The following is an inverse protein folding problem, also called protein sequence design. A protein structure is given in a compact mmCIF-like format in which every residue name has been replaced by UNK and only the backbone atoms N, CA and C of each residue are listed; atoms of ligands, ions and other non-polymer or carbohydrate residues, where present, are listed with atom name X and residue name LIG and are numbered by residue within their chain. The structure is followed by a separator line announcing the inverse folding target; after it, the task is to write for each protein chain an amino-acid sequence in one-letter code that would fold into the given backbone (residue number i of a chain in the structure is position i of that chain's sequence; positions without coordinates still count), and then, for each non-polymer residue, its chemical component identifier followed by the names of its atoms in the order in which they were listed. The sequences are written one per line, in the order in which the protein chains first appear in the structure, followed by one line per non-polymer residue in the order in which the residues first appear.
data_IF_402934133269
#
_entry.id   IF_402934133269
#
_cell.length_a   1.000
_cell.length_b   1.000
_cell.length_c   1.000
_cell.angle_alpha   90.00
_cell.angle_beta   90.00
_cell.angle_gamma   90.00
#
_symmetry.space_group_name_H-M   'P 1'
#
loop_
_entity.id
_entity.type
_entity.pdbx_description
1 polymer ?
#
# COMPACT_ATOMS: atom_id res chain seq x y z
N UNK A 1 3.70 6.39 13.62
CA UNK A 1 2.30 6.29 13.53
C UNK A 1 1.59 7.76 13.36
N UNK A 2 1.97 8.33 13.59
CA UNK A 2 0.91 9.83 13.20
C UNK A 2 1.68 10.46 11.99
N UNK A 3 2.43 10.28 11.34
CA UNK A 3 3.20 10.55 9.94
C UNK A 3 2.58 9.49 9.12
N UNK A 4 2.30 8.49 9.26
CA UNK A 4 1.69 7.43 8.98
C UNK A 4 -0.12 7.58 8.53
N UNK A 5 -0.45 8.35 9.25
CA UNK A 5 -2.47 8.73 9.38
C UNK A 5 -1.97 9.65 8.44
N UNK A 6 -1.25 10.89 8.70
CA UNK A 6 -1.26 12.39 7.73
C UNK A 6 -1.15 12.13 6.32
N UNK A 7 0.06 10.80 6.36
CA UNK A 7 0.04 10.19 4.88
C UNK A 7 -0.87 9.92 3.76
N UNK A 8 -1.23 8.87 4.78
CA UNK A 8 -2.83 8.05 4.23
C UNK A 8 -3.90 9.55 4.14
N UNK A 9 -4.16 10.30 4.80
CA UNK A 9 -5.02 10.98 5.08
C UNK A 9 -5.10 12.10 3.55
N UNK A 10 -3.87 12.13 3.87
CA UNK A 10 -3.32 13.35 2.22
C UNK A 10 -3.55 12.70 1.16
N UNK A 11 -3.44 10.90 0.98
CA UNK A 11 -3.37 10.19 -0.33
C UNK A 11 -5.05 9.59 -0.45
N UNK A 12 -6.05 9.48 0.46
CA UNK A 12 -7.24 9.65 0.52
C UNK A 12 -8.00 11.54 0.23
N UNK A 13 -7.53 12.29 0.38
CA UNK A 13 -7.86 13.74 -0.21
C UNK A 13 -7.32 13.93 -1.94
N UNK A 14 -6.15 13.76 -2.26
CA UNK A 14 -6.20 13.74 -3.55
C UNK A 14 -6.90 12.71 -4.13
N UNK A 15 -7.24 11.03 -3.98
CA UNK A 15 -7.86 10.38 -4.51
C UNK A 15 -9.40 11.00 -4.73
N UNK A 16 -9.98 11.97 -3.25
CA UNK A 16 -11.67 12.54 -3.36
C UNK A 16 -11.33 13.63 -4.26
N UNK A 17 -10.29 14.35 -4.65
CA UNK A 17 -9.99 15.26 -5.78
C UNK A 17 -9.86 14.87 -7.01
N UNK A 18 -9.73 13.60 -7.43
CA UNK A 18 -9.51 13.80 -8.76
C UNK A 18 -8.18 13.64 -9.21
N UNK A 19 -7.37 13.47 -8.38
CA UNK A 19 -5.86 13.83 -9.05
C UNK A 19 -4.90 12.73 -8.76
N UNK A 20 -5.23 11.66 -9.13
CA UNK A 20 -4.57 10.25 -8.77
C UNK A 20 -4.47 9.60 -10.13
N UNK A 21 -3.56 8.82 -10.43
CA UNK A 21 -4.13 7.78 -11.48
C UNK A 21 -3.64 6.26 -10.84
N UNK A 22 -4.93 5.90 -10.67
CA UNK A 22 -4.58 4.69 -9.99
C UNK A 22 -5.25 3.67 -10.24
N UNK A 23 -5.20 2.30 -10.99
CA UNK A 23 -5.69 1.43 -11.83
C UNK A 23 -6.23 0.35 -10.89
N UNK A 24 -7.22 -0.73 -10.92
CA UNK A 24 -7.23 -2.04 -10.05
C UNK A 24 -6.29 -2.43 -10.22
N UNK A 25 -6.25 -3.17 -9.00
CA UNK A 25 -4.91 -4.31 -8.53
C UNK A 25 -5.17 -5.24 -9.77
N UNK A 26 -3.56 -5.76 -10.16
CA UNK A 26 -3.54 -6.94 -10.66
C UNK A 26 -3.01 -8.24 -9.97
N UNK A 27 -3.88 -9.30 -10.04
CA UNK A 27 -3.71 -10.50 -9.14
C UNK A 27 -3.46 -11.62 -9.70
N UNK A 28 -2.36 -12.55 -9.02
CA UNK A 28 -1.59 -14.05 -9.73
C UNK A 28 -1.69 -14.65 -8.51
N UNK A 29 -3.05 -15.68 -8.68
CA UNK A 29 -3.27 -16.48 -7.75
C UNK A 29 -2.50 -17.51 -7.96
N UNK A 30 -1.69 -17.73 -6.79
CA UNK A 30 -1.05 -19.24 -6.33
C UNK A 30 -1.70 -20.54 -5.44
N UNK A 31 -2.48 -20.91 -6.77
CA UNK A 31 -3.45 -21.96 -6.20
C UNK A 31 -3.20 -22.63 -5.75
N UNK A 32 -2.08 -23.67 -6.13
CA UNK A 32 -1.11 -24.39 -5.19
C UNK A 32 -0.32 -24.25 -4.15
N UNK A 33 -0.53 -22.99 -3.75
CA UNK A 33 0.53 -22.56 -2.56
C UNK A 33 -0.24 -22.04 -1.65
N UNK A 34 -1.63 -21.92 -1.77
CA UNK A 34 -2.68 -20.97 -1.07
C UNK A 34 -2.31 -19.20 -0.68
N UNK A 35 -1.47 -18.80 -1.75
CA UNK A 35 -0.92 -17.96 -2.05
C UNK A 35 -1.61 -16.91 -3.10
N UNK A 36 -1.13 -15.57 -3.14
CA UNK A 36 -1.30 -14.60 -4.10
C UNK A 36 -0.43 -13.47 -4.17
N UNK A 37 -0.25 -13.02 -5.29
CA UNK A 37 0.97 -11.97 -5.58
C UNK A 37 0.01 -10.92 -6.09
N UNK A 38 0.13 -9.50 -5.60
CA UNK A 38 -0.61 -8.21 -6.56
C UNK A 38 0.44 -6.99 -6.46
N UNK A 39 0.01 -6.58 -7.55
CA UNK A 39 -0.04 -5.61 -7.87
C UNK A 39 -0.26 -4.04 -7.89
N UNK A 40 0.30 -3.13 -7.42
CA UNK A 40 -0.43 -1.93 -7.12
C UNK A 40 0.32 -0.83 -7.03
N UNK A 41 -0.31 -0.70 -8.91
CA UNK A 41 0.61 1.39 -8.87
C UNK A 41 -0.53 2.10 -8.96
N UNK A 42 0.69 3.30 -8.58
CA UNK A 42 -0.28 4.53 -8.71
C UNK A 42 0.51 5.54 -8.72
N UNK A 43 0.22 6.77 -9.41
CA UNK A 43 0.52 7.95 -9.78
C UNK A 43 -0.05 8.86 -9.05
N UNK A 44 0.53 9.45 -7.85
CA UNK A 44 -0.74 11.21 -7.39
C UNK A 44 0.45 12.29 -7.78
N UNK A 45 -0.87 12.85 -8.49
CA UNK A 45 -0.35 14.09 -9.03
C UNK A 45 0.31 15.46 -7.79
N UNK A 46 -0.71 15.31 -6.87
CA UNK A 46 -0.50 16.69 -6.25
C UNK A 46 1.09 16.27 -5.37
N UNK A 47 1.18 15.29 -5.26
CA UNK A 47 2.61 14.95 -4.84
C UNK A 47 4.15 14.48 -5.56
N UNK A 48 3.78 14.81 -7.06
CA UNK A 48 4.29 13.80 -7.84
C UNK A 48 5.31 12.95 -7.74
N UNK A 49 4.29 12.27 -7.07
CA UNK A 49 5.00 10.67 -6.45
C UNK A 49 4.28 9.48 -7.53
N UNK A 50 5.63 8.87 -7.92
CA UNK A 50 4.75 7.49 -8.73
C UNK A 50 5.37 6.17 -8.35
N UNK A 51 4.61 5.21 -8.40
CA UNK A 51 5.22 3.92 -7.63
C UNK A 51 4.45 2.38 -7.52
N UNK A 52 5.18 1.45 -7.87
CA UNK A 52 5.17 0.36 -7.61
C UNK A 52 4.85 -0.32 -6.01
N UNK A 53 3.83 -1.15 -5.70
CA UNK A 53 3.92 -2.28 -4.62
C UNK A 53 3.43 -3.24 -4.81
N UNK A 54 4.26 -4.38 -4.89
CA UNK A 54 4.21 -5.44 -4.87
C UNK A 54 4.31 -6.12 -3.70
N UNK A 55 3.09 -6.91 -3.45
CA UNK A 55 2.90 -7.54 -2.02
C UNK A 55 2.24 -9.36 -2.10
N UNK A 56 3.00 -9.98 -1.79
CA UNK A 56 2.44 -11.69 -1.63
C UNK A 56 1.55 -11.72 -0.33
N UNK A 57 0.47 -12.74 -0.12
CA UNK A 57 0.01 -13.27 1.19
C UNK A 57 -0.11 -14.41 0.59
N UNK A 58 0.67 -15.51 1.57
CA UNK A 58 0.39 -16.86 1.77
C UNK A 58 0.22 -16.59 3.47
N UNK A 59 -0.89 -17.16 3.75
CA UNK A 59 -1.51 -17.54 5.32
C UNK A 59 -0.67 -18.68 6.10
N UNK A 60 -0.05 -19.52 5.30
CA UNK A 60 0.71 -20.56 5.94
C UNK A 60 2.14 -20.08 6.36
N UNK A 61 2.38 -18.99 5.87
CA UNK A 61 4.12 -18.86 5.98
C UNK A 61 4.61 -18.60 7.16
N UNK A 62 3.79 -18.19 8.49
CA UNK A 62 4.54 -18.14 9.38
C UNK A 62 4.91 -19.70 9.95
N UNK A 63 3.85 -20.48 9.98
CA UNK A 63 3.91 -22.13 10.31
C UNK A 63 5.24 -22.76 9.73
N UNK A 64 4.76 -23.19 8.16
CA UNK A 64 5.41 -23.73 7.45
C UNK A 64 6.92 -23.47 7.03
N UNK A 65 7.38 -21.54 7.13
CA UNK A 65 8.60 -21.31 6.62
C UNK A 65 8.95 -20.45 7.89
N UNK A 66 8.44 -20.15 9.04
CA UNK A 66 8.91 -18.66 9.65
C UNK A 66 8.89 -17.82 9.10
N UNK A 67 8.59 -17.08 8.19
CA UNK A 67 8.10 -16.16 7.51
C UNK A 67 6.75 -15.42 7.97
N UNK A 68 6.07 -14.19 7.64
CA UNK A 68 5.53 -12.86 7.64
C UNK A 68 4.28 -13.75 6.66
N UNK A 69 3.17 -13.57 6.62
CA UNK A 69 1.95 -13.85 6.01
C UNK A 69 1.66 -12.66 4.99
N UNK A 70 2.68 -11.35 5.00
CA UNK A 70 2.42 -10.64 4.23
C UNK A 70 3.77 -10.38 4.05
N UNK A 71 4.32 -10.06 2.78
CA UNK A 71 5.80 -9.81 2.37
C UNK A 71 5.53 -8.95 1.26
N UNK A 72 6.07 -7.42 1.24
CA UNK A 72 5.79 -6.72 0.33
C UNK A 72 7.05 -5.79 0.11
N UNK A 73 7.09 -5.53 -1.36
CA UNK A 73 8.15 -4.50 -1.76
C UNK A 73 7.60 -3.23 -2.48
N UNK A 74 8.13 -2.13 -2.21
CA UNK A 74 7.94 -0.28 -3.13
C UNK A 74 8.88 -0.33 -3.82
N UNK A 75 8.27 -0.51 -5.19
CA UNK A 75 9.60 0.86 -5.93
C UNK A 75 9.04 2.09 -6.29
N UNK A 76 9.31 3.44 -6.07
CA UNK A 76 9.24 4.58 -6.09
C UNK A 76 10.27 4.67 -7.48
N UNK A 77 9.46 5.92 -8.37
CA UNK A 77 10.14 6.30 -9.75
C UNK A 77 10.20 7.66 -9.45
N UNK A 78 10.46 8.41 -10.39
CA UNK A 78 10.52 10.27 -10.93
C UNK A 78 9.87 9.65 -11.95
N UNK A 79 8.69 10.46 -11.89
CA UNK A 79 7.33 10.48 -12.83
C UNK A 79 7.81 11.42 -13.94
N UNK A 80 8.95 12.17 -14.24
CA UNK A 80 9.26 13.23 -15.34
C UNK A 80 9.99 12.04 -16.43
N UNK A 81 10.88 11.14 -15.56
CA UNK A 81 11.98 10.51 -16.64
C UNK A 81 11.84 9.02 -16.23
N UNK A 82 10.74 8.33 -15.25
CA UNK A 82 10.79 6.74 -14.72
C UNK A 82 11.89 6.32 -14.23
N UNK A 83 13.21 6.78 -13.93
CA UNK A 83 14.15 6.54 -13.16
C UNK A 83 13.18 5.82 -11.97
N UNK A 84 13.86 4.30 -11.62
CA UNK A 84 14.25 4.59 -10.23
C UNK A 84 14.35 5.03 -9.03
N UNK A 85 14.06 5.41 -8.16
CA UNK A 85 14.45 6.63 -6.93
C UNK A 85 14.87 5.43 -5.76
N UNK A 86 14.01 4.73 -5.84
CA UNK A 86 13.92 3.54 -4.66
C UNK A 86 13.61 2.80 -4.58
N UNK A 87 14.08 1.36 -4.16
CA UNK A 87 13.52 -0.13 -3.71
C UNK A 87 13.93 -0.34 -2.56
N UNK A 88 12.16 -0.52 -2.08
CA UNK A 88 12.03 -0.72 -0.23
C UNK A 88 11.77 -1.82 0.26
N UNK A 89 11.60 -2.51 1.34
CA UNK A 89 11.04 -3.34 2.08
C UNK A 89 9.32 -2.58 2.55
N UNK A 90 8.22 -3.05 1.60
CA UNK A 90 7.10 -2.75 1.72
C UNK A 90 6.35 -3.38 3.21
N UNK A 91 6.46 -4.47 3.52
CA UNK A 91 6.15 -5.68 4.66
C UNK A 91 5.91 -4.25 5.48
N UNK A 92 6.98 -3.93 5.96
CA UNK A 92 6.74 -2.84 7.33
C UNK A 92 5.82 -1.48 6.73
N UNK A 93 5.70 -1.02 5.73
CA UNK A 93 5.13 -0.12 5.33
C UNK A 93 3.40 -0.19 5.20
N UNK A 94 3.85 -2.12 4.51
CA UNK A 94 1.47 -2.04 4.54
C UNK A 94 1.21 -2.31 5.95
N UNK A 95 1.90 -2.90 7.27
CA UNK A 95 1.07 -2.94 8.40
C UNK A 95 0.57 -1.18 8.67
N UNK A 96 1.67 -0.41 8.84
CA UNK A 96 1.79 0.96 9.27
C UNK A 96 0.67 2.00 8.05
N UNK A 97 0.40 1.99 6.60
CA UNK A 97 -0.29 2.47 6.37
C UNK A 97 -1.80 1.58 6.05
N UNK A 98 -1.52 0.42 6.56
CA UNK A 98 -3.20 -0.11 6.93
C UNK A 98 -3.90 0.27 7.96
N UNK A 99 -2.86 0.36 8.81
CA UNK A 99 -3.39 1.23 10.86
C UNK A 99 -3.66 2.18 10.48
N UNK A 100 -2.91 3.15 9.37
CA UNK A 100 -3.48 4.69 9.71
C UNK A 100 -4.57 4.89 8.57
N UNK A 101 -4.87 3.86 7.20
CA UNK A 101 -6.39 3.96 6.67
C UNK A 101 -7.63 3.74 7.91
N UNK A 102 -7.27 2.15 8.54
CA UNK A 102 -8.13 2.47 9.87
C UNK A 102 -8.63 3.54 10.68
N UNK A 103 -7.37 4.07 10.83
CA UNK A 103 -7.28 5.37 12.06
C UNK A 103 -8.22 7.21 11.03
N UNK A 104 -7.68 6.44 10.24
CA UNK A 104 -8.32 8.03 9.09
C UNK A 104 -9.62 7.63 8.70
N UNK A 105 -10.18 6.37 8.71
CA UNK A 105 -11.69 6.22 8.75
C UNK A 105 -12.33 6.03 10.28
N UNK A 106 -11.98 5.75 11.46
CA UNK A 106 -12.27 5.95 12.48
C UNK A 106 -12.43 7.42 12.46
N UNK A 107 -11.29 8.60 12.84
CA UNK A 107 -11.20 9.85 12.65
C UNK A 107 -12.30 10.47 12.00
N UNK A 108 -13.39 10.44 10.94
CA UNK A 108 -13.67 10.74 9.87
C UNK A 108 -15.49 10.34 10.35
N UNK A 109 -15.32 8.74 10.48
CA UNK A 109 -16.52 8.05 10.17
C UNK A 109 -17.14 7.37 11.69
N UNK A 110 -16.40 7.58 12.88
CA UNK A 110 -16.60 7.24 14.06
C UNK A 110 -17.64 8.19 15.21
N UNK A 111 -18.37 7.37 15.90
CA UNK A 111 -19.13 8.30 16.66
C UNK A 111 -17.86 9.46 17.89
N UNK A 112 -18.15 10.67 17.92
CA UNK A 112 -17.51 11.27 18.97
C UNK A 112 -17.10 10.57 20.26
N UNK A 113 -17.95 9.99 21.00
CA UNK A 113 -17.77 9.16 21.84
C UNK A 113 -17.14 7.28 21.88
N UNK A 114 -17.31 7.27 20.69
CA UNK A 114 -16.51 6.12 20.36
C UNK A 114 -14.95 5.27 21.33
#
# INVERSE_FOLDING_TARGET
MKGAVEAVEDGFREMGLGRIEMPARVYLHFEKYDGVLIAMPAYILGLDAAGLKVVTVHPGNPEKYGLPAVIATIILNDPRNGKPLAIMDGTYITALRTGGAGACGAKYLSRKDS
#
